data_IF_304531133275
#
_entry.id   IF_304531133275
#
_cell.length_a   1.000
_cell.length_b   1.000
_cell.length_c   1.000
_cell.angle_alpha   90.00
_cell.angle_beta   90.00
_cell.angle_gamma   90.00
#
_symmetry.space_group_name_H-M   'P 1'
#
loop_
_entity.id
_entity.type
_entity.pdbx_description
1 polymer ?
#
# COMPACT_ATOMS: atom_id res chain seq x y z
N UNK A 1 -21.40 -26.46 -5.25
CA UNK A 1 -20.74 -26.06 -5.54
C UNK A 1 -20.72 -23.96 -6.10
N UNK A 2 -21.94 -23.96 -6.42
CA UNK A 2 -22.19 -22.39 -6.97
C UNK A 2 -22.60 -21.53 -5.51
N UNK A 3 -23.23 -22.64 -4.66
CA UNK A 3 -24.10 -21.81 -3.31
C UNK A 3 -22.70 -21.31 -2.47
N UNK A 4 -21.83 -22.13 -2.36
CA UNK A 4 -20.52 -22.21 -1.50
C UNK A 4 -19.62 -20.96 -2.35
N UNK A 5 -19.88 -20.97 -3.21
CA UNK A 5 -19.18 -19.60 -4.25
C UNK A 5 -19.69 -18.33 -3.58
N UNK A 6 -21.28 -18.60 -4.06
CA UNK A 6 -22.20 -16.86 -4.17
C UNK A 6 -21.94 -16.83 -2.31
N UNK A 7 -21.99 -17.58 -1.71
CA UNK A 7 -21.62 -17.29 0.28
C UNK A 7 -20.32 -16.76 0.36
N UNK A 8 -19.08 -16.88 0.06
CA UNK A 8 -18.19 -16.98 -0.24
C UNK A 8 -17.92 -15.08 -0.67
N UNK A 9 -18.41 -15.16 -1.81
CA UNK A 9 -18.33 -13.75 -2.73
C UNK A 9 -18.99 -12.71 -2.06
N UNK A 10 -20.00 -12.87 -1.30
CA UNK A 10 -20.83 -11.70 -0.32
C UNK A 10 -20.50 -11.66 0.94
N UNK A 11 -20.24 -12.94 1.32
CA UNK A 11 -19.23 -12.79 2.81
C UNK A 11 -18.19 -12.20 2.32
N UNK A 12 -17.19 -11.85 1.69
CA UNK A 12 -16.01 -10.81 1.81
C UNK A 12 -16.19 -9.36 1.17
N UNK A 13 -17.37 -9.29 0.29
CA UNK A 13 -18.04 -8.30 -0.01
C UNK A 13 -18.71 -7.40 1.19
N UNK A 14 -19.64 -8.42 2.06
CA UNK A 14 -19.88 -7.92 3.64
C UNK A 14 -18.71 -7.12 4.32
N UNK A 15 -17.97 -8.08 4.15
CA UNK A 15 -16.79 -7.36 5.36
C UNK A 15 -15.85 -6.05 4.42
N UNK A 16 -15.54 -6.36 3.22
CA UNK A 16 -15.15 -5.03 2.88
C UNK A 16 -16.24 -4.03 3.41
N UNK A 17 -17.69 -3.72 2.65
CA UNK A 17 -18.19 -3.03 3.30
C UNK A 17 -17.98 -2.28 5.06
N UNK A 18 -18.34 -3.58 5.96
CA UNK A 18 -18.00 -3.47 7.57
C UNK A 18 -16.34 -2.93 7.41
N UNK A 19 -15.42 -2.89 6.85
CA UNK A 19 -13.92 -2.00 6.55
C UNK A 19 -14.24 -0.81 6.41
N UNK A 20 -14.99 -0.26 5.11
CA UNK A 20 -15.23 0.67 4.76
C UNK A 20 -15.77 1.30 5.80
N UNK A 21 -16.67 1.10 5.77
CA UNK A 21 -17.75 1.61 7.08
C UNK A 21 -17.28 1.99 8.52
N UNK A 22 -16.52 1.21 9.00
CA UNK A 22 -15.54 1.64 10.13
C UNK A 22 -14.57 2.46 10.03
N UNK A 23 -14.02 2.82 8.92
CA UNK A 23 -12.87 3.50 8.59
C UNK A 23 -13.11 4.37 8.03
N UNK A 24 -14.27 4.79 7.75
CA UNK A 24 -15.19 6.17 7.24
C UNK A 24 -15.75 6.77 8.51
N UNK A 25 -16.13 6.32 9.57
CA UNK A 25 -16.93 6.61 11.14
C UNK A 25 -15.35 7.11 11.84
N UNK A 26 -14.36 5.81 11.88
CA UNK A 26 -13.25 6.57 12.81
C UNK A 26 -12.67 7.83 12.00
N UNK A 27 -12.13 8.24 10.59
CA UNK A 27 -12.21 9.10 10.02
C UNK A 27 -12.57 10.14 10.45
N UNK A 28 -13.73 9.82 10.17
CA UNK A 28 -14.81 11.53 10.68
C UNK A 28 -14.82 11.62 12.09
N UNK A 29 -14.35 10.48 12.72
CA UNK A 29 -14.00 10.72 14.23
C UNK A 29 -13.56 12.06 14.96
N UNK A 30 -12.15 11.45 14.30
CA UNK A 30 -10.65 12.01 14.05
C UNK A 30 -10.82 13.58 13.11
N UNK A 31 -11.37 13.75 12.52
CA UNK A 31 -11.88 14.75 11.57
C UNK A 31 -13.07 16.16 12.43
N UNK A 32 -13.45 14.94 13.49
CA UNK A 32 -14.20 16.20 14.38
C UNK A 32 -13.32 16.13 15.86
N UNK A 33 -12.94 15.89 16.57
CA UNK A 33 -12.01 15.75 18.00
C UNK A 33 -10.79 15.66 18.11
N UNK A 34 -10.11 15.67 17.00
CA UNK A 34 -9.03 15.91 16.59
C UNK A 34 -8.72 17.16 15.61
N UNK A 35 -9.54 18.75 15.42
CA UNK A 35 -10.02 19.38 14.61
C UNK A 35 -8.79 20.15 14.53
N UNK A 36 -8.14 20.04 12.89
CA UNK A 36 -7.09 21.07 12.81
C UNK A 36 -7.47 22.44 12.85
N UNK A 37 -8.70 22.71 12.30
CA UNK A 37 -9.84 24.21 12.45
C UNK A 37 -10.57 23.71 12.83
N UNK A 38 -12.15 25.07 13.24
CA UNK A 38 -13.02 25.04 13.24
C UNK A 38 -14.13 23.74 12.50
N UNK A 39 -14.70 23.12 13.30
CA UNK A 39 -15.30 21.92 12.87
C UNK A 39 -16.59 22.52 11.55
N UNK A 40 -17.42 23.32 11.93
CA UNK A 40 -18.16 24.11 11.20
C UNK A 40 -17.69 24.04 9.70
N UNK A 41 -16.62 24.59 9.48
CA UNK A 41 -15.65 24.97 8.33
C UNK A 41 -15.12 23.38 7.60
N UNK A 42 -14.39 22.57 8.40
CA UNK A 42 -14.36 21.60 8.17
C UNK A 42 -15.74 20.75 7.58
N UNK A 43 -16.17 21.12 7.85
CA UNK A 43 -18.00 20.01 7.39
C UNK A 43 -18.13 20.83 5.62
N UNK A 44 -18.07 22.17 5.63
CA UNK A 44 -18.14 23.00 4.91
C UNK A 44 -16.93 22.60 3.41
N UNK A 45 -16.04 22.46 4.28
CA UNK A 45 -14.90 21.91 3.25
C UNK A 45 -14.74 20.56 2.38
N UNK A 46 -15.55 19.83 3.30
CA UNK A 46 -15.72 18.38 3.29
C UNK A 46 -16.89 18.41 1.85
N UNK A 47 -17.66 19.20 1.90
CA UNK A 47 -19.00 19.40 1.31
C UNK A 47 -18.48 19.92 -0.37
N UNK A 48 -17.32 20.56 -0.31
CA UNK A 48 -16.59 21.12 -1.47
C UNK A 48 -15.55 20.27 -1.98
N UNK A 49 -15.13 19.62 -1.04
CA UNK A 49 -14.62 18.44 -1.40
C UNK A 49 -15.05 17.51 -2.42
N UNK A 50 -16.27 16.71 -1.92
CA UNK A 50 -17.34 16.04 -2.50
C UNK A 50 -18.45 16.33 -4.08
N UNK A 51 -18.40 17.80 -3.75
CA UNK A 51 -18.88 18.62 -5.37
C UNK A 51 -17.58 18.78 -6.19
N UNK A 52 -16.37 19.10 -5.64
CA UNK A 52 -15.32 19.08 -6.69
C UNK A 52 -14.80 17.83 -7.12
N UNK A 53 -15.11 16.78 -6.46
CA UNK A 53 -14.90 15.55 -7.06
C UNK A 53 -16.04 15.30 -7.85
N UNK A 54 -16.92 15.14 -7.89
CA UNK A 54 -18.14 15.03 -8.95
C UNK A 54 -18.12 15.75 -9.54
N UNK A 55 -17.86 17.14 -9.88
CA UNK A 55 -17.75 17.90 -10.79
C UNK A 55 -16.81 17.62 -11.87
N UNK A 56 -15.77 17.44 -11.25
CA UNK A 56 -14.22 17.46 -11.74
C UNK A 56 -13.91 16.25 -12.49
N UNK A 57 -15.15 15.17 -11.81
CA UNK A 57 -15.53 13.58 -12.74
C UNK A 57 -16.10 13.77 -13.79
N UNK A 58 -16.96 14.78 -13.96
CA UNK A 58 -17.98 14.68 -14.57
C UNK A 58 -17.05 16.06 -16.32
N UNK A 59 -16.31 16.10 -15.81
CA UNK A 59 -15.85 17.56 -16.80
C UNK A 59 -14.20 16.06 -17.39
N UNK A 60 -13.63 15.53 -16.39
CA UNK A 60 -12.45 15.25 -17.24
C UNK A 60 -13.15 13.76 -18.28
N UNK A 61 -14.21 13.46 -17.60
CA UNK A 61 -14.94 11.78 -18.55
C UNK A 61 -15.82 12.98 -19.81
N UNK A 62 -16.10 13.61 -19.57
CA UNK A 62 -16.77 14.36 -20.94
C UNK A 62 -15.72 15.50 -22.06
N UNK A 63 -14.74 15.65 -21.45
CA UNK A 63 -14.34 16.55 -22.89
C UNK A 63 -12.82 15.71 -23.05
N UNK A 64 -12.10 14.50 -22.13
CA UNK A 64 -10.87 14.28 -22.55
C UNK A 64 -11.09 12.85 -23.67
N UNK A 65 -10.65 12.44 -24.59
CA UNK A 65 -10.16 11.09 -25.59
C UNK A 65 -9.54 10.43 -24.22
N UNK A 66 -9.38 8.94 -24.21
CA UNK A 66 -8.75 8.43 -23.91
C UNK A 66 -7.29 8.41 -23.62
N UNK A 67 -6.45 8.26 -25.24
CA UNK A 67 -5.38 9.27 -25.36
C UNK A 67 -4.60 10.54 -24.38
N UNK A 68 -5.95 11.18 -24.50
CA UNK A 68 -5.86 13.09 -23.76
C UNK A 68 -5.68 12.64 -22.54
N UNK A 69 -6.43 11.95 -22.31
CA UNK A 69 -6.53 11.84 -20.48
C UNK A 69 -5.37 11.03 -20.14
N UNK A 70 -4.65 9.71 -20.73
CA UNK A 70 -3.75 9.32 -20.07
C UNK A 70 -2.12 10.34 -20.13
N UNK A 71 -2.19 10.90 -21.23
CA UNK A 71 -1.20 12.07 -21.46
C UNK A 71 -1.43 13.31 -20.17
N UNK A 72 -2.72 13.62 -20.26
CA UNK A 72 -2.78 14.56 -19.23
C UNK A 72 -2.60 14.14 -17.89
N UNK A 73 -3.12 12.71 -17.69
CA UNK A 73 -2.77 12.67 -16.04
C UNK A 73 -1.41 11.92 -15.91
N UNK A 74 -0.70 11.63 -16.42
CA UNK A 74 0.80 11.52 -16.03
C UNK A 74 1.36 12.20 -15.95
N UNK A 75 1.28 13.53 -16.97
CA UNK A 75 2.17 14.95 -16.81
C UNK A 75 1.71 15.35 -15.79
N UNK A 76 0.29 15.83 -14.96
CA UNK A 76 -0.18 16.06 -13.93
C UNK A 76 0.84 15.39 -12.36
N UNK A 77 0.60 14.14 -12.57
CA UNK A 77 1.08 13.29 -11.11
C UNK A 77 2.70 13.84 -11.51
N UNK A 78 3.31 13.49 -12.48
CA UNK A 78 4.76 13.53 -12.77
C UNK A 78 5.16 15.23 -12.04
N UNK A 79 4.20 16.02 -12.61
CA UNK A 79 4.43 18.27 -12.61
C UNK A 79 4.27 18.20 -11.16
N UNK A 80 3.09 17.44 -10.49
CA UNK A 80 2.87 18.19 -9.29
C UNK A 80 4.03 17.40 -8.14
N UNK A 81 4.46 16.17 -8.53
CA UNK A 81 6.01 15.49 -7.55
C UNK A 81 7.33 15.98 -7.84
N UNK A 82 7.71 16.62 -9.37
CA UNK A 82 8.30 16.74 -10.03
C UNK A 82 8.53 18.48 -8.84
N UNK A 83 7.57 19.11 -8.50
CA UNK A 83 7.54 20.67 -8.16
C UNK A 83 7.81 20.12 -6.67
N UNK A 84 6.78 19.05 -5.73
CA UNK A 84 7.51 19.04 -4.71
C UNK A 84 8.89 18.51 -4.16
N UNK A 85 9.19 17.76 -5.18
CA UNK A 85 10.63 17.42 -4.74
C UNK A 85 11.87 18.53 -5.34
N UNK A 86 11.49 19.32 -5.81
CA UNK A 86 12.67 20.52 -6.30
C UNK A 86 12.37 21.58 -5.39
N UNK A 87 10.83 21.66 -4.18
CA UNK A 87 11.17 22.84 -3.08
C UNK A 87 11.01 22.53 -2.00
N UNK A 88 10.98 20.83 -1.77
CA UNK A 88 11.18 20.81 -0.32
C UNK A 88 12.18 19.65 -0.04
N UNK A 89 13.03 20.28 0.38
CA UNK A 89 14.83 19.46 1.00
C UNK A 89 13.98 18.33 2.26
N UNK A 90 13.71 17.37 1.92
CA UNK A 90 13.17 16.31 3.37
C UNK A 90 14.55 15.87 3.45
N UNK A 91 14.94 15.83 5.26
CA UNK A 91 15.98 15.11 5.33
C UNK A 91 15.94 13.81 5.48
N UNK A 92 16.91 12.89 5.01
CA UNK A 92 17.38 11.30 4.73
C UNK A 92 17.01 11.08 6.72
N UNK A 93 16.30 10.10 7.00
CA UNK A 93 16.30 9.76 8.36
C UNK A 93 16.11 8.79 9.26
N UNK A 94 16.41 7.76 10.21
CA UNK A 94 15.76 6.86 10.26
C UNK A 94 16.96 5.75 9.38
N UNK A 95 15.65 4.55 9.05
CA UNK A 95 15.51 3.38 8.24
C UNK A 95 16.21 4.21 6.91
N UNK A 96 15.49 4.92 6.72
CA UNK A 96 15.86 5.74 4.79
C UNK A 96 17.54 5.97 5.18
N UNK A 97 17.78 6.49 6.15
CA UNK A 97 19.57 7.08 6.10
C UNK A 97 20.39 5.77 6.32
N UNK A 98 20.02 5.09 7.53
CA UNK A 98 20.83 4.04 7.05
C UNK A 98 21.08 2.70 5.90
N UNK A 99 19.90 2.80 5.02
CA UNK A 99 19.84 2.21 3.60
C UNK A 99 20.57 3.15 2.61
N UNK A 100 20.68 4.69 2.64
CA UNK A 100 20.96 5.11 1.50
C UNK A 100 22.53 5.57 1.98
N UNK A 101 23.13 5.40 3.51
CA UNK A 101 24.74 5.25 3.57
C UNK A 101 24.68 4.03 3.23
N UNK A 102 24.76 3.12 3.27
CA UNK A 102 24.70 1.32 2.89
C UNK A 102 25.33 1.50 1.29
N UNK A 103 23.98 2.47 0.67
CA UNK A 103 23.79 1.97 -0.84
C UNK A 103 24.91 3.31 -1.35
N UNK A 104 25.21 4.56 -0.72
CA UNK A 104 26.79 5.36 -1.28
C UNK A 104 27.97 4.28 -0.71
N UNK A 105 28.01 3.32 0.02
CA UNK A 105 29.49 2.37 0.39
C UNK A 105 29.34 1.41 -0.84
N UNK A 106 27.98 0.63 -0.73
CA UNK A 106 28.24 -0.02 -2.23
C UNK A 106 28.39 0.63 -3.15
N UNK A 107 28.18 1.27 -4.09
CA UNK A 107 28.24 1.81 -4.64
C UNK A 107 29.76 2.30 -4.74
N UNK A 108 30.70 2.59 -4.07
CA UNK A 108 31.96 2.72 -3.94
C UNK A 108 32.85 0.96 -3.45
N UNK A 109 32.25 0.18 -3.66
CA UNK A 109 32.54 -1.23 -3.55
C UNK A 109 32.65 -1.68 -2.37
N UNK A 110 32.46 -0.60 -1.27
CA UNK A 110 32.44 -1.17 0.28
C UNK A 110 30.96 -1.69 0.74
N UNK A 111 31.45 -2.80 1.34
CA UNK A 111 30.03 -3.67 1.85
C UNK A 111 30.23 -4.12 3.58
N UNK A 112 31.20 -3.46 3.83
CA UNK A 112 31.47 -2.97 5.49
C UNK A 112 30.31 -3.02 6.02
N UNK A 113 28.78 -2.17 6.05
CA UNK A 113 27.77 -1.61 6.41
C UNK A 113 27.08 -3.12 6.51
N UNK A 114 26.53 -3.85 5.69
CA UNK A 114 25.88 -5.32 5.59
C UNK A 114 26.28 -6.00 6.90
N UNK A 115 27.48 -5.75 7.64
CA UNK A 115 27.52 -6.55 8.97
C UNK A 115 27.45 -5.61 10.30
N UNK A 116 26.96 -4.66 10.02
CA UNK A 116 26.27 -3.50 11.03
C UNK A 116 24.91 -4.37 11.57
N UNK A 117 24.57 -4.07 12.82
CA UNK A 117 23.14 -4.45 13.48
C UNK A 117 21.96 -4.67 13.17
N UNK A 118 21.81 -3.73 11.76
CA UNK A 118 21.04 -3.01 11.43
C UNK A 118 20.38 -4.16 10.10
N UNK A 119 21.77 -4.32 9.21
CA UNK A 119 21.52 -5.16 8.02
C UNK A 119 21.48 -6.28 8.31
N UNK A 120 22.00 -6.96 9.63
CA UNK A 120 22.48 -8.19 10.10
C UNK A 120 21.26 -8.97 10.72
N UNK A 121 20.00 -7.74 10.99
CA UNK A 121 18.84 -7.74 11.62
C UNK A 121 17.62 -8.10 10.95
N UNK A 122 17.60 -7.43 9.89
CA UNK A 122 16.66 -6.94 8.98
C UNK A 122 17.56 -7.27 7.63
N UNK A 123 17.99 -8.49 7.13
CA UNK A 123 18.77 -8.43 6.12
C UNK A 123 18.24 -8.23 4.61
N UNK A 124 16.45 -8.72 4.89
CA UNK A 124 15.42 -7.87 3.82
C UNK A 124 16.03 -6.43 3.20
N UNK A 125 16.54 -5.70 4.08
CA UNK A 125 16.50 -4.12 3.60
C UNK A 125 17.15 -3.89 2.54
N UNK A 126 18.62 -5.24 2.44
CA UNK A 126 19.82 -5.20 1.43
C UNK A 126 19.05 -5.20 -0.15
N UNK A 127 17.64 -5.59 -0.55
CA UNK A 127 17.05 -5.08 -1.34
C UNK A 127 16.71 -4.02 -2.19
N UNK A 128 16.39 -3.37 -1.06
CA UNK A 128 16.94 -1.85 -1.81
C UNK A 128 17.94 -1.29 -1.70
N UNK A 129 18.02 -1.73 -0.49
CA UNK A 129 19.65 -0.72 -0.53
C UNK A 129 20.75 -0.85 -1.74
N UNK A 130 20.98 -2.11 -1.83
CA UNK A 130 21.51 -2.74 -3.53
C UNK A 130 21.03 -1.87 -4.62
N UNK A 131 19.66 -1.81 -4.83
CA UNK A 131 18.77 -1.03 -5.55
C UNK A 131 19.00 0.19 -6.01
N UNK A 132 19.45 1.23 -4.72
CA UNK A 132 19.84 2.35 -4.78
C UNK A 132 21.15 2.64 -4.80
N UNK A 133 22.10 1.49 -4.45
CA UNK A 133 23.61 1.50 -4.98
C UNK A 133 24.11 1.19 -6.31
N UNK A 134 23.09 0.94 -7.43
CA UNK A 134 23.02 0.78 -8.47
C UNK A 134 22.39 2.03 -9.10
N UNK A 135 21.69 3.13 -8.55
CA UNK A 135 21.38 4.33 -9.31
C UNK A 135 22.02 4.91 -8.75
N UNK A 136 22.81 4.95 -7.70
CA UNK A 136 24.27 5.97 -7.55
C UNK A 136 25.43 5.42 -8.30
N UNK A 137 25.55 4.61 -8.54
CA UNK A 137 26.63 4.11 -9.46
C UNK A 137 26.44 5.02 -10.81
N UNK A 138 25.71 5.13 -11.31
CA UNK A 138 24.87 5.02 -12.79
C UNK A 138 24.98 6.48 -13.01
N UNK A 139 24.03 7.60 -11.89
CA UNK A 139 24.21 8.56 -11.92
C UNK A 139 25.10 9.50 -11.15
N UNK A 140 25.62 9.18 -10.43
CA UNK A 140 26.65 9.52 -9.22
C UNK A 140 25.67 9.24 -8.03
N UNK A 141 26.20 10.37 -6.70
CA UNK A 141 26.40 9.90 -4.95
C UNK A 141 25.02 10.95 -5.35
N UNK A 142 24.03 11.08 -6.03
CA UNK A 142 22.96 12.16 -6.46
C UNK A 142 21.46 11.49 -5.93
N UNK A 143 21.26 12.10 -4.67
CA UNK A 143 19.94 12.01 -4.31
C UNK A 143 18.71 12.56 -5.01
N UNK A 144 18.31 13.52 -5.67
CA UNK A 144 18.05 14.04 -6.64
C UNK A 144 17.70 12.61 -7.60
N UNK A 145 18.27 11.67 -8.08
CA UNK A 145 17.81 10.82 -9.48
C UNK A 145 17.54 9.78 -8.54
N UNK A 146 17.72 9.46 -7.24
CA UNK A 146 16.45 8.30 -6.57
C UNK A 146 14.89 8.95 -6.45
N UNK A 147 15.16 10.43 -6.05
CA UNK A 147 13.99 11.06 -6.29
C UNK A 147 13.02 11.21 -7.29
N UNK A 148 14.13 11.35 -8.36
CA UNK A 148 13.40 11.56 -10.13
C UNK A 148 12.63 10.27 -9.89
N UNK A 149 13.21 9.28 -9.63
CA UNK A 149 12.59 7.71 -10.07
C UNK A 149 11.69 7.59 -9.34
N UNK A 150 11.44 8.00 -7.80
CA UNK A 150 10.02 8.09 -7.02
C UNK A 150 9.18 8.72 -8.04
N UNK A 151 9.39 10.11 -8.45
CA UNK A 151 8.52 10.42 -8.89
C UNK A 151 7.73 9.74 -10.64
N UNK A 152 8.68 9.45 -11.33
CA UNK A 152 8.60 8.16 -12.27
C UNK A 152 7.63 6.89 -12.15
N UNK A 153 8.29 6.19 -10.74
CA UNK A 153 7.00 5.02 -9.81
C UNK A 153 6.08 5.60 -9.81
N UNK A 154 5.67 6.81 -9.20
CA UNK A 154 4.62 7.36 -8.84
C UNK A 154 3.51 7.47 -9.75
N UNK A 155 4.07 8.29 -10.95
CA UNK A 155 3.68 8.48 -12.22
C UNK A 155 2.99 7.31 -13.23
N UNK A 156 3.84 5.59 -13.11
CA UNK A 156 3.37 4.63 -13.03
C UNK A 156 2.36 3.90 -12.71
N UNK A 157 1.97 4.26 -11.09
CA UNK A 157 1.13 3.68 -10.24
C UNK A 157 -0.06 4.81 -10.68
N UNK A 158 0.56 5.64 -11.21
CA UNK A 158 -1.29 6.30 -11.23
C UNK A 158 -1.97 6.13 -12.72
N UNK A 159 -1.09 5.69 -13.42
CA UNK A 159 -1.64 5.16 -14.87
C UNK A 159 -1.69 3.35 -14.55
N UNK A 160 -1.32 2.56 -13.46
CA UNK A 160 -1.99 1.51 -13.29
C UNK A 160 -3.68 1.47 -12.79
N UNK A 161 -3.46 2.68 -12.01
CA UNK A 161 -4.45 2.46 -10.88
C UNK A 161 -5.94 3.04 -12.10
N UNK A 162 -5.71 3.93 -12.72
CA UNK A 162 -6.16 4.45 -13.99
C UNK A 162 -6.76 3.19 -14.93
N UNK A 163 -5.45 1.96 -15.34
CA UNK A 163 -5.60 1.43 -16.30
C UNK A 163 -7.07 0.10 -15.45
N UNK A 164 -6.69 -0.20 -14.15
CA UNK A 164 -7.02 -1.20 -13.00
C UNK A 164 -8.63 -1.12 -13.25
N UNK A 165 -8.83 0.15 -12.70
CA UNK A 165 -10.05 0.72 -12.56
C UNK A 165 -11.25 0.65 -13.76
N UNK A 166 -10.40 1.45 -15.26
CA UNK A 166 -10.98 0.41 -16.24
C UNK A 166 -11.32 -0.49 -16.36
N UNK A 167 -10.53 -0.89 -16.11
CA UNK A 167 -10.87 -2.74 -16.65
C UNK A 167 -11.42 -3.36 -15.83
N UNK A 168 -12.02 -3.17 -14.74
CA UNK A 168 -13.07 -3.74 -13.52
C UNK A 168 -13.64 -3.39 -13.31
N UNK A 169 -13.93 -1.82 -13.61
CA UNK A 169 -15.78 -1.14 -13.67
C UNK A 169 -16.29 -0.43 -15.18
N UNK A 170 -15.62 0.64 -15.53
CA UNK A 170 -15.51 1.40 -16.50
C UNK A 170 -14.65 2.28 -16.31
N UNK A 171 -14.57 3.03 -17.87
CA UNK A 171 -13.69 4.31 -17.99
C UNK A 171 -14.03 5.47 -16.89
N UNK A 172 -14.96 5.93 -16.97
CA UNK A 172 -15.68 6.70 -15.98
C UNK A 172 -14.42 6.38 -14.44
N UNK A 173 -14.64 5.37 -14.08
CA UNK A 173 -14.02 5.07 -12.75
C UNK A 173 -12.27 5.17 -12.57
N UNK A 174 -12.12 4.42 -13.56
CA UNK A 174 -10.66 4.77 -13.80
C UNK A 174 -9.89 6.26 -14.57
N UNK A 175 -11.01 6.84 -15.07
CA UNK A 175 -10.32 8.46 -14.54
C UNK A 175 -10.15 8.87 -13.11
N UNK A 176 -11.50 8.71 -12.46
CA UNK A 176 -11.50 9.55 -11.17
C UNK A 176 -10.49 9.10 -10.46
N UNK A 177 -10.43 7.34 -10.41
CA UNK A 177 -9.71 7.17 -9.24
C UNK A 177 -7.93 7.10 -9.89
N UNK A 178 -7.52 7.38 -10.67
CA UNK A 178 -6.16 8.20 -11.44
C UNK A 178 -5.90 9.71 -10.91
N UNK A 179 -7.19 10.15 -11.12
CA UNK A 179 -7.06 11.67 -10.13
C UNK A 179 -6.88 12.13 -9.00
N UNK A 180 -7.47 10.78 -8.68
CA UNK A 180 -7.62 11.39 -6.67
C UNK A 180 -6.20 11.21 -6.75
N UNK A 181 -5.42 9.37 -6.56
CA UNK A 181 -4.55 9.50 -7.02
C UNK A 181 -3.27 10.25 -6.96
N UNK A 182 -3.44 10.94 -8.35
CA UNK A 182 -2.31 12.16 -8.70
C UNK A 182 -2.04 13.22 -7.93
N UNK A 183 -3.38 13.74 -7.11
CA UNK A 183 -3.31 14.77 -6.27
C UNK A 183 -3.60 14.30 -4.48
N UNK A 184 -3.59 13.15 -4.86
CA UNK A 184 -3.41 13.00 -3.23
C UNK A 184 -1.99 13.12 -2.45
N UNK A 185 -2.36 14.07 -1.27
CA UNK A 185 -0.63 14.57 -1.01
C UNK A 185 -0.12 14.12 -0.19
N UNK A 186 -0.32 12.83 0.18
CA UNK A 186 0.91 12.07 1.19
C UNK A 186 1.42 11.20 -0.01
N UNK A 187 0.90 10.93 -1.41
CA UNK A 187 1.71 10.20 -2.35
C UNK A 187 2.48 11.55 -2.86
N UNK A 188 1.94 12.53 -3.42
CA UNK A 188 2.86 13.66 -3.64
C UNK A 188 4.34 13.88 -2.60
N UNK A 189 4.16 13.87 -1.48
CA UNK A 189 5.14 14.58 -0.10
C UNK A 189 6.02 13.49 -0.20
N UNK A 190 5.76 12.04 -0.37
CA UNK A 190 6.42 10.89 0.07
C UNK A 190 7.60 10.50 -1.15
N UNK A 191 7.31 11.10 -1.95
CA UNK A 191 8.32 10.89 -3.01
C UNK A 191 9.40 11.77 -3.05
N UNK A 192 9.36 12.88 -2.07
CA UNK A 192 10.80 13.56 -1.30
C UNK A 192 11.22 12.90 -0.28
N UNK A 193 10.97 11.40 0.09
CA UNK A 193 11.20 10.36 0.87
C UNK A 193 11.73 9.61 0.07
N UNK A 194 12.81 8.86 1.02
CA UNK A 194 13.91 8.03 0.31
C UNK A 194 12.85 6.03 0.17
N UNK A 195 12.29 6.09 0.01
CA UNK A 195 11.30 5.34 0.86
C UNK A 195 11.25 4.09 0.12
N UNK A 196 11.01 2.71 0.52
CA UNK A 196 11.20 1.78 -0.48
C UNK A 196 9.76 1.24 -1.16
N UNK A 197 8.94 2.43 -0.44
CA UNK A 197 7.40 1.94 -0.75
C UNK A 197 7.42 2.36 -2.07
N UNK A 198 7.75 3.09 -2.86
CA UNK A 198 7.16 3.70 -4.40
C UNK A 198 7.57 2.59 -5.31
N UNK A 199 8.72 2.26 -5.84
CA UNK A 199 9.15 1.16 -6.17
C UNK A 199 7.95 -0.14 -6.32
N UNK A 200 7.89 -0.34 -4.67
CA UNK A 200 7.58 -1.88 -4.71
C UNK A 200 6.18 -1.69 -4.68
N UNK A 201 5.37 -0.54 -4.75
CA UNK A 201 3.57 -0.70 -5.18
C UNK A 201 4.03 -0.11 -6.58
N UNK A 202 4.34 0.19 -7.35
CA UNK A 202 4.72 0.28 -8.81
C UNK A 202 5.01 -0.73 -9.39
N UNK A 203 5.91 -1.99 -8.91
CA UNK A 203 6.02 -3.46 -9.18
C UNK A 203 4.96 -4.38 -8.99
N UNK A 204 4.29 -4.35 -7.63
CA UNK A 204 3.17 -4.54 -7.36
C UNK A 204 1.72 -4.41 -8.27
N UNK A 205 1.41 -3.05 -8.51
CA UNK A 205 0.17 -2.77 -9.40
C UNK A 205 0.78 -3.03 -10.98
N UNK A 206 1.71 -2.71 -11.31
CA UNK A 206 2.07 -3.27 -12.47
C UNK A 206 1.66 -4.93 -13.06
N UNK A 207 1.64 -5.74 -11.86
CA UNK A 207 1.81 -7.25 -11.76
C UNK A 207 0.01 -7.02 -11.62
N UNK A 208 -0.62 -6.68 -10.84
CA UNK A 208 -1.65 -6.41 -10.48
C UNK A 208 -2.75 -5.90 -12.00
N UNK A 209 -2.44 -5.26 -12.74
CA UNK A 209 -2.40 -4.65 -14.26
C UNK A 209 -2.30 -5.86 -15.17
N UNK A 210 -1.38 -6.47 -14.93
CA UNK A 210 -0.54 -7.72 -16.24
C UNK A 210 -2.12 -8.58 -15.87
N UNK A 211 -2.32 -9.27 -14.43
CA UNK A 211 -3.30 -9.83 -14.05
C UNK A 211 -4.90 -9.64 -14.56
N UNK A 212 -4.62 -8.60 -14.09
CA UNK A 212 -6.22 -8.05 -14.87
C UNK A 212 -6.54 -8.10 -16.30
N UNK A 213 -5.42 -7.41 -16.75
CA UNK A 213 -5.87 -7.49 -18.15
C UNK A 213 -5.77 -8.91 -19.12
N UNK A 214 -4.95 -9.88 -18.48
CA UNK A 214 -4.70 -10.62 -19.41
C UNK A 214 -5.02 -12.19 -18.88
N UNK A 215 -5.52 -11.68 -17.59
CA UNK A 215 -6.08 -13.01 -16.57
C UNK A 215 -5.53 -14.37 -16.74
N UNK A 216 -5.28 -15.37 -15.78
CA UNK A 216 -4.55 -16.27 -15.51
C UNK A 216 -4.53 -17.19 -16.69
N UNK A 217 -5.41 -17.72 -17.19
CA UNK A 217 -5.38 -18.33 -18.60
C UNK A 217 -4.24 -17.91 -20.12
N UNK A 218 -3.79 -16.91 -19.81
CA UNK A 218 -2.39 -16.11 -20.70
C UNK A 218 -1.36 -16.96 -20.38
N UNK A 219 -0.58 -17.45 -21.75
CA UNK A 219 0.55 -18.77 -21.47
C UNK A 219 1.50 -18.05 -20.84
N UNK A 220 1.76 -17.01 -20.84
CA UNK A 220 3.67 -16.44 -19.91
C UNK A 220 2.81 -15.28 -18.80
N UNK A 221 1.97 -14.63 -19.02
CA UNK A 221 1.36 -13.62 -17.94
C UNK A 221 1.69 -14.07 -16.47
N UNK A 222 1.71 -14.71 -16.15
CA UNK A 222 1.45 -15.41 -14.83
C UNK A 222 3.25 -15.36 -14.41
N UNK A 223 3.67 -15.65 -15.37
CA UNK A 223 5.41 -15.55 -15.09
C UNK A 223 6.13 -14.06 -14.56
N UNK A 224 5.36 -13.02 -15.44
CA UNK A 224 6.07 -11.60 -15.41
C UNK A 224 5.10 -11.17 -14.02
N UNK A 225 3.62 -11.85 -13.94
CA UNK A 225 3.25 -11.35 -12.58
C UNK A 225 3.73 -11.73 -11.40
N UNK A 226 4.38 -12.49 -11.27
CA UNK A 226 5.41 -13.72 -10.10
C UNK A 226 6.31 -12.74 -10.07
N UNK A 227 7.35 -12.66 -11.49
CA UNK A 227 8.40 -11.99 -11.19
C UNK A 227 8.48 -10.52 -10.73
N UNK A 228 7.16 -9.61 -11.26
CA UNK A 228 6.94 -8.19 -10.80
C UNK A 228 6.55 -7.96 -8.97
N UNK A 229 6.11 -9.12 -8.45
CA UNK A 229 5.38 -9.54 -7.28
C UNK A 229 6.94 -9.96 -6.37
N UNK A 230 7.75 -10.43 -7.00
CA UNK A 230 8.87 -11.28 -5.96
C UNK A 230 9.88 -9.92 -5.88
N UNK A 231 10.16 -8.87 -7.18
CA UNK A 231 10.81 -7.99 -6.94
C UNK A 231 10.43 -7.06 -6.41
N UNK A 232 8.57 -6.53 -6.25
CA UNK A 232 8.47 -5.69 -5.29
C UNK A 232 8.40 -6.60 -4.10
N UNK A 233 8.38 -7.37 -3.18
CA UNK A 233 8.65 -8.15 -2.19
C UNK A 233 9.87 -7.88 -1.31
N UNK A 234 10.73 -8.16 -2.89
CA UNK A 234 12.28 -8.15 -2.44
C UNK A 234 12.82 -6.00 -1.64
N UNK A 235 12.47 -5.00 -2.63
CA UNK A 235 12.24 -3.54 -2.48
C UNK A 235 11.26 -3.87 -1.00
N UNK A 236 10.58 -4.10 -0.58
CA UNK A 236 9.47 -4.18 0.28
C UNK A 236 8.48 -5.29 0.65
N UNK A 237 8.55 -5.82 1.64
CA UNK A 237 8.11 -7.13 2.25
C UNK A 237 6.36 -7.25 2.55
N UNK A 238 5.69 -7.54 1.22
CA UNK A 238 4.60 -7.64 1.57
C UNK A 238 4.12 -8.63 0.64
N UNK A 239 4.70 -9.29 -0.08
CA UNK A 239 4.42 -10.20 -1.24
C UNK A 239 3.59 -11.45 -0.60
N UNK A 240 3.85 -11.82 0.76
CA UNK A 240 3.31 -13.16 1.19
C UNK A 240 1.54 -12.71 1.75
N UNK A 241 1.05 -10.97 2.07
CA UNK A 241 0.12 -10.92 1.61
C UNK A 241 -0.55 -11.02 0.40
N UNK A 242 -0.20 -10.05 -0.45
CA UNK A 242 -0.24 -10.36 -1.96
C UNK A 242 -0.68 -11.61 -2.52
N UNK A 243 0.37 -12.87 -2.44
CA UNK A 243 0.32 -14.24 -2.66
C UNK A 243 -0.79 -15.06 -1.86
N UNK A 244 -1.00 -14.76 -0.96
CA UNK A 244 -1.98 -14.95 -0.08
C UNK A 244 -3.46 -14.87 -0.70
N UNK A 245 -3.71 -13.38 -0.95
CA UNK A 245 -4.62 -12.68 -1.36
C UNK A 245 -4.83 -13.31 -3.01
N UNK A 246 -3.76 -13.48 -3.49
CA UNK A 246 -3.85 -14.14 -5.12
C UNK A 246 -4.52 -15.79 -4.96
N UNK A 247 -3.76 -16.43 -4.40
CA UNK A 247 -4.08 -17.80 -4.31
C UNK A 247 -5.68 -17.94 -3.40
N UNK A 248 -6.09 -17.27 -2.80
CA UNK A 248 -7.58 -16.98 -2.21
C UNK A 248 -8.22 -16.99 -2.88
N UNK A 249 -8.01 -15.73 -4.40
CA UNK A 249 -8.72 -15.17 -5.37
C UNK A 249 -9.08 -16.59 -5.95
N UNK A 250 -8.00 -17.52 -6.74
CA UNK A 250 -8.07 -18.10 -7.57
C UNK A 250 -8.78 -19.78 -7.29
N UNK A 251 -8.16 -19.63 -5.97
CA UNK A 251 -9.36 -20.77 -5.06
C UNK A 251 -10.78 -20.77 -5.35
N UNK A 252 -11.20 -19.04 -4.79
CA UNK A 252 -12.70 -18.81 -4.76
C UNK A 252 -13.35 -18.76 -5.90
N UNK A 253 -12.44 -18.26 -6.70
CA UNK A 253 -12.91 -18.08 -8.40
C UNK A 253 -13.04 -19.12 -9.20
N UNK A 254 -12.24 -19.72 -9.07
CA UNK A 254 -11.80 -20.69 -10.51
C UNK A 254 -12.03 -22.27 -10.40
N UNK A 255 -11.69 -22.63 -8.62
CA UNK A 255 -11.58 -23.87 -8.13
C UNK A 255 -13.39 -24.44 -7.40
N UNK A 256 -13.49 -23.05 -6.38
CA UNK A 256 -14.87 -23.39 -6.00
C UNK A 256 -16.51 -22.57 -6.54
N UNK A 257 -15.24 -21.27 -7.90
CA UNK A 257 -16.70 -20.92 -8.66
C UNK A 257 -16.77 -22.04 -9.95
N UNK A 258 -18.01 -21.33 -10.50
CA UNK A 258 -18.01 -21.49 -12.00
C UNK A 258 -17.41 -21.42 -13.30
N UNK A 259 -16.30 -20.59 -13.17
CA UNK A 259 -15.23 -20.74 -14.20
C UNK A 259 -15.03 -21.74 -14.72
N UNK A 260 -15.58 -22.07 -16.27
CA UNK A 260 -15.49 -22.93 -17.33
C UNK A 260 -14.01 -22.61 -17.43
N UNK A 261 -12.81 -22.50 -16.35
CA UNK A 261 -11.39 -22.46 -17.30
C UNK A 261 -10.96 -23.87 -16.40
N UNK A 262 -9.98 -24.61 -17.17
CA UNK A 262 -9.27 -25.77 -16.74
C UNK A 262 -8.46 -25.79 -15.15
N UNK A 263 -9.80 -26.39 -14.39
CA UNK A 263 -8.91 -26.42 -12.90
C UNK A 263 -7.13 -27.01 -12.81
N UNK A 264 -7.25 -27.80 -13.95
CA UNK A 264 -5.52 -28.43 -13.60
C UNK A 264 -4.36 -27.29 -13.90
N UNK A 265 -4.82 -26.74 -15.27
CA UNK A 265 -3.81 -25.53 -15.66
C UNK A 265 -3.89 -24.01 -14.42
N UNK A 266 -5.33 -23.72 -13.54
CA UNK A 266 -4.93 -22.88 -12.71
C UNK A 266 -4.56 -23.44 -11.54
N UNK A 267 -4.09 -24.89 -11.21
CA UNK A 267 -3.29 -25.54 -10.15
C UNK A 267 -2.04 -24.71 -10.44
N UNK A 268 -1.86 -25.49 -12.12
CA UNK A 268 -0.45 -25.61 -12.23
C UNK A 268 0.30 -24.29 -12.62
N UNK A 269 -0.67 -23.14 -12.88
CA UNK A 269 0.00 -21.63 -13.03
C UNK A 269 0.36 -21.56 -11.73
N UNK A 270 -0.44 -21.94 -10.81
CA UNK A 270 -0.41 -21.01 -9.45
C UNK A 270 0.92 -21.64 -8.70
N UNK A 271 0.99 -23.23 -8.70
CA UNK A 271 2.12 -23.78 -8.56
C UNK A 271 3.54 -23.04 -9.02
N UNK A 272 3.24 -22.97 -10.70
CA UNK A 272 4.47 -22.63 -11.61
C UNK A 272 4.93 -20.48 -10.84
N UNK A 273 3.80 -20.52 -10.35
CA UNK A 273 3.82 -18.80 -9.48
C UNK A 273 4.94 -18.50 -8.67
N UNK A 274 4.31 -19.55 -7.85
CA UNK A 274 5.28 -19.76 -6.52
C UNK A 274 6.54 -19.91 -6.57
N UNK A 275 6.66 -21.29 -7.65
CA UNK A 275 7.90 -21.57 -7.96
C UNK A 275 9.02 -20.34 -8.40
N UNK A 276 8.14 -19.48 -9.22
CA UNK A 276 8.90 -18.60 -10.08
C UNK A 276 9.19 -17.25 -9.27
N UNK A 277 8.10 -17.00 -8.23
CA UNK A 277 8.54 -15.88 -6.71
C UNK A 277 9.55 -16.37 -6.14
N UNK A 278 9.98 -17.44 -5.67
CA UNK A 278 10.60 -17.92 -4.53
C UNK A 278 12.22 -18.13 -5.66
N UNK A 279 12.05 -18.79 -6.96
CA UNK A 279 13.58 -18.93 -7.38
C UNK A 279 13.85 -17.48 -7.92
N UNK A 280 13.40 -16.04 -8.05
CA UNK A 280 13.78 -14.66 -8.05
C UNK A 280 14.32 -14.79 -6.47
N UNK A 281 13.79 -14.62 -5.62
CA UNK A 281 14.09 -14.35 -4.26
C UNK A 281 15.75 -15.42 -4.02
N UNK A 282 15.61 -16.39 -4.40
CA UNK A 282 17.07 -17.29 -4.40
C UNK A 282 17.79 -17.05 -5.18
N UNK A 283 17.73 -16.61 -6.71
CA UNK A 283 18.95 -16.17 -7.22
C UNK A 283 19.39 -14.40 -6.48
N UNK A 284 18.65 -13.95 -6.07
CA UNK A 284 18.77 -12.46 -5.62
C UNK A 284 19.48 -12.81 -4.13
N UNK A 285 18.58 -13.37 -3.29
CA UNK A 285 19.51 -13.55 -2.00
C UNK A 285 20.89 -14.38 -2.08
N UNK A 286 21.01 -15.41 -2.97
CA UNK A 286 22.59 -16.25 -2.92
C UNK A 286 23.40 -15.40 -3.72
N UNK A 287 23.07 -14.64 -4.83
CA UNK A 287 23.57 -13.84 -5.35
C UNK A 287 24.28 -12.58 -4.22
N UNK A 288 24.19 -12.12 -3.84
CA UNK A 288 24.39 -11.86 -2.54
C UNK A 288 26.08 -12.22 -1.70
N UNK A 289 25.01 -13.44 -1.13
CA UNK A 289 25.62 -14.16 -0.16
C UNK A 289 27.32 -14.58 -0.87
N UNK A 290 27.06 -15.09 -2.67
CA UNK A 290 28.20 -15.28 -3.03
C UNK A 290 28.76 -14.13 -3.52
N UNK A 291 28.55 -12.95 -3.72
CA UNK A 291 29.50 -11.86 -3.96
C UNK A 291 30.09 -11.61 -2.83
N UNK A 292 29.85 -11.92 -1.34
CA UNK A 292 30.25 -11.36 -0.05
C UNK A 292 29.80 -10.27 -0.08
N UNK A 293 28.86 -9.62 0.13
CA UNK A 293 27.67 -8.59 0.13
C UNK A 293 27.10 -8.96 1.72
N UNK A 294 26.86 -10.21 1.98
CA UNK A 294 25.98 -10.59 3.47
C UNK A 294 26.53 -12.13 3.83
N UNK A 295 26.23 -12.45 4.83
CA UNK A 295 26.30 -14.11 4.63
C UNK A 295 25.28 -14.66 5.33
N UNK A 296 23.79 -13.76 5.31
CA UNK A 296 22.34 -14.27 5.54
C UNK A 296 21.90 -13.97 4.34
N UNK A 297 20.64 -15.31 4.06
CA UNK A 297 19.90 -15.33 3.22
C UNK A 297 18.89 -13.87 3.26
N UNK A 298 18.45 -13.27 2.59
CA UNK A 298 17.19 -12.15 2.41
C UNK A 298 16.05 -12.41 3.00
N UNK A 299 15.63 -12.40 4.47
CA UNK A 299 14.97 -12.42 5.56
C UNK A 299 15.10 -11.73 6.55
N UNK A 300 14.03 -11.50 7.28
CA UNK A 300 14.11 -11.18 8.70
C UNK A 300 14.61 -11.95 9.43
N UNK A 301 15.65 -11.72 10.83
CA UNK A 301 16.42 -12.66 11.39
C UNK A 301 15.34 -12.53 12.35
N UNK A 302 15.26 -11.67 13.02
CA UNK A 302 14.00 -11.15 13.72
C UNK A 302 12.77 -11.43 13.52
N UNK A 303 12.19 -12.43 13.52
CA UNK A 303 10.82 -12.37 13.26
C UNK A 303 9.30 -12.01 14.33
N UNK A 304 9.40 -12.21 15.59
CA UNK A 304 8.80 -11.94 16.45
C UNK A 304 8.81 -10.11 16.47
N UNK A 305 10.15 -9.66 16.44
CA UNK A 305 10.28 -8.05 17.17
C UNK A 305 8.63 -7.23 16.59
N UNK A 306 8.31 -7.64 15.32
CA UNK A 306 6.82 -6.57 14.84
C UNK A 306 5.67 -7.04 15.49
N UNK A 307 5.39 -8.44 15.82
CA UNK A 307 4.43 -8.54 16.98
C UNK A 307 4.68 -8.41 18.53
N UNK A 308 6.13 -8.26 19.01
CA UNK A 308 6.01 -7.07 20.08
C UNK A 308 6.07 -6.19 19.97
N UNK A 309 6.35 -5.24 19.54
CA UNK A 309 5.83 -3.83 19.04
C UNK A 309 4.34 -3.76 18.59
N UNK A 310 3.90 -4.50 17.80
CA UNK A 310 2.51 -4.86 17.97
C UNK A 310 1.12 -4.94 18.56
N UNK A 311 2.02 -5.75 19.57
CA UNK A 311 1.04 -5.69 20.53
C UNK A 311 0.70 -5.56 21.68
N UNK A 312 1.63 -4.04 21.52
CA UNK A 312 1.83 -3.43 23.04
C UNK A 312 0.96 -2.49 23.18
N UNK A 313 0.11 -2.38 24.21
CA UNK A 313 -1.01 -1.97 24.40
C UNK A 313 -0.91 -0.32 24.85
N UNK A 314 0.29 0.29 25.36
CA UNK A 314 0.64 1.32 26.15
C UNK A 314 1.21 2.30 24.44
N UNK A 315 1.54 1.51 24.12
CA UNK A 315 1.80 2.60 22.18
C UNK A 315 0.81 1.78 21.46
N UNK A 316 -0.53 1.55 21.85
CA UNK A 316 -1.40 0.88 20.62
C UNK A 316 -0.88 0.24 19.80
N UNK A 317 0.10 -0.12 19.60
CA UNK A 317 0.75 -1.39 18.75
C UNK A 317 1.35 -0.51 17.85
N UNK A 318 1.75 0.84 17.72
CA UNK A 318 3.11 1.65 17.53
C UNK A 318 4.35 1.42 18.03
N UNK A 319 5.29 1.90 17.75
CA UNK A 319 6.96 1.76 17.92
C UNK A 319 7.14 2.33 19.36
N UNK A 320 7.79 1.24 20.18
CA UNK A 320 7.99 0.92 21.85
C UNK A 320 9.25 1.45 21.81
N UNK A 321 9.63 2.52 21.83
CA UNK A 321 11.17 2.35 22.49
C UNK A 321 11.69 2.02 24.15
N UNK A 322 10.76 1.78 24.78
CA UNK A 322 11.36 0.72 26.40
C UNK A 322 11.25 -0.60 25.71
N UNK A 323 10.48 -1.45 24.46
CA UNK A 323 10.63 -2.49 24.12
C UNK A 323 11.38 -2.84 23.80
N UNK A 324 12.02 -2.17 22.11
CA UNK A 324 13.22 -1.91 21.55
C UNK A 324 14.35 -2.10 22.77
N UNK A 325 14.37 -1.34 24.03
CA UNK A 325 15.64 -1.18 24.81
C UNK A 325 16.14 -2.49 25.20
N UNK A 326 14.40 -2.88 25.46
CA UNK A 326 14.46 -4.80 26.29
C UNK A 326 14.84 -5.39 25.16
N UNK A 327 14.55 -5.47 24.60
CA UNK A 327 14.59 -6.73 23.19
C UNK A 327 16.15 -6.59 22.77
N UNK A 328 16.60 -5.40 22.67
CA UNK A 328 18.06 -5.52 21.82
C UNK A 328 19.05 -5.31 22.66
N UNK A 329 18.99 -5.58 24.19
CA UNK A 329 20.07 -5.93 24.94
C UNK A 329 20.56 -7.01 24.78
N UNK A 330 19.59 -7.99 23.99
CA UNK A 330 20.25 -9.52 23.96
C UNK A 330 20.65 -9.65 22.36
N UNK A 331 21.31 -10.36 22.18
CA UNK A 331 21.62 -10.48 20.35
C UNK A 331 20.68 -11.46 20.03
N UNK A 332 20.44 -11.37 18.44
CA UNK A 332 19.25 -12.02 17.76
C UNK A 332 20.12 -13.58 18.19
N UNK A 333 19.09 -14.51 18.28
CA UNK A 333 18.98 -15.66 18.83
C UNK A 333 18.14 -16.14 19.53
N UNK A 334 18.00 -17.57 20.37
CA UNK A 334 17.12 -18.09 21.64
C UNK A 334 16.81 -17.28 22.47
N UNK A 335 17.59 -16.90 23.45
CA UNK A 335 17.53 -15.89 24.49
C UNK A 335 16.52 -14.80 23.85
N UNK A 336 16.94 -13.64 23.25
CA UNK A 336 16.15 -12.76 22.46
C UNK A 336 14.92 -13.50 21.81
N UNK A 337 14.64 -14.28 21.33
CA UNK A 337 13.19 -14.91 20.83
C UNK A 337 12.52 -15.20 21.93
N UNK A 338 12.91 -15.99 22.94
CA UNK A 338 12.36 -16.18 24.18
C UNK A 338 11.67 -15.30 24.79
N UNK A 339 12.96 -14.28 25.45
CA UNK A 339 11.79 -12.49 25.64
C UNK A 339 11.00 -11.86 24.96
N UNK A 340 11.21 -12.23 23.38
CA UNK A 340 10.31 -11.71 22.78
C UNK A 340 8.82 -12.72 23.06
N UNK A 341 8.56 -13.50 22.49
CA UNK A 341 7.78 -14.52 22.82
C UNK A 341 7.22 -14.59 24.11
N UNK A 342 7.88 -13.81 25.29
CA UNK A 342 7.38 -13.76 26.74
C UNK A 342 6.46 -12.38 26.59
N UNK A 343 6.97 -11.30 26.10
CA UNK A 343 6.58 -10.49 25.98
C UNK A 343 4.97 -10.85 25.19
N UNK A 344 5.00 -11.25 23.64
CA UNK A 344 3.68 -11.32 23.40
C UNK A 344 2.62 -12.72 23.92
N UNK A 345 3.65 -13.50 24.94
CA UNK A 345 2.50 -14.44 25.41
C UNK A 345 1.58 -13.78 26.66
N UNK A 346 2.53 -12.82 27.53
CA UNK A 346 1.92 -11.89 28.18
C UNK A 346 0.73 -10.57 27.46
N UNK A 347 0.96 -10.19 27.02
CA UNK A 347 0.16 -9.14 25.91
C UNK A 347 -0.89 -10.03 25.36
N UNK A 348 -0.86 -11.25 25.30
CA UNK A 348 -2.08 -12.13 24.39
C UNK A 348 -3.06 -12.57 25.27
N UNK A 349 -2.50 -12.83 26.90
CA UNK A 349 -3.13 -13.18 27.87
C UNK A 349 -4.33 -12.46 28.13
N UNK A 350 -4.67 -11.31 28.28
CA UNK A 350 -6.02 -10.85 28.78
C UNK A 350 -6.37 -10.48 27.45
N UNK A 351 -7.68 -11.30 27.29
CA UNK A 351 -8.61 -11.13 25.92
C UNK A 351 -9.07 -9.97 25.90
N UNK A 352 -9.88 -9.05 26.97
CA UNK A 352 -10.34 -8.22 26.86
C UNK A 352 -9.75 -7.17 26.45
N UNK A 353 -8.40 -6.55 26.71
CA UNK A 353 -7.19 -5.29 26.43
C UNK A 353 -6.80 -6.30 25.38
N UNK A 354 -6.80 -6.92 24.73
CA UNK A 354 -6.47 -7.93 23.57
C UNK A 354 -6.73 -7.02 22.36
N UNK A 355 -8.58 -7.34 22.47
CA UNK A 355 -9.41 -6.70 21.44
C UNK A 355 -9.95 -5.12 21.74
N UNK A 356 -9.57 -4.65 22.93
CA UNK A 356 -9.60 -3.06 22.95
C UNK A 356 -8.50 -2.62 22.22
N UNK A 357 -6.81 -3.66 22.36
CA UNK A 357 -5.84 -3.19 21.24
C UNK A 357 -6.21 -2.69 19.82
N UNK A 358 -6.66 -4.20 19.51
CA UNK A 358 -7.57 -4.01 18.18
C UNK A 358 -8.18 -3.47 17.28
N UNK A 359 -9.34 -3.17 18.61
CA UNK A 359 -10.10 -1.81 18.01
C UNK A 359 -9.08 -0.31 17.85
N UNK A 360 -8.37 -0.36 18.92
CA UNK A 360 -7.82 0.94 18.77
C UNK A 360 -6.62 0.64 17.77
N UNK A 361 -6.14 -0.25 17.92
CA UNK A 361 -4.88 -0.24 16.25
C UNK A 361 -5.85 -0.06 14.58
N UNK A 362 -7.22 -0.40 14.47
CA UNK A 362 -7.54 -0.53 13.66
C UNK A 362 -8.41 1.20 13.38
N UNK A 363 -8.60 1.76 14.72
CA UNK A 363 -8.98 3.18 14.40
C UNK A 363 -7.36 4.22 14.44
N UNK A 364 -6.69 3.74 14.87
CA UNK A 364 -5.48 4.58 14.56
C UNK A 364 -4.76 4.53 13.01
N UNK A 365 -5.05 2.92 12.97
CA UNK A 365 -4.15 2.72 11.33
C UNK A 365 -5.16 2.89 10.28
N UNK A 366 -6.25 2.84 10.44
CA UNK A 366 -7.36 3.55 8.97
C UNK A 366 -8.37 4.77 9.57
N UNK A 367 -8.24 5.66 10.78
CA UNK A 367 -8.84 6.24 11.36
C UNK A 367 -7.96 7.89 11.10
N UNK A 368 -6.67 8.10 11.89
CA UNK A 368 -6.05 8.94 12.03
C UNK A 368 -5.24 8.90 10.96
N UNK A 369 -4.66 11.11 11.11
CA UNK A 369 -3.37 11.44 10.07
C UNK A 369 -2.92 11.21 9.07
N UNK A 370 -2.47 11.37 8.06
CA UNK A 370 -1.62 10.23 7.40
C UNK A 370 -0.01 10.56 7.65
N UNK A 371 0.58 9.54 8.63
CA UNK A 371 1.95 10.15 8.68
C UNK A 371 2.87 10.70 7.62
N UNK A 372 2.75 10.26 6.41
CA UNK A 372 3.04 10.84 5.47
C UNK A 372 3.54 12.34 5.16
N UNK A 373 2.76 12.67 5.85
CA UNK A 373 3.10 14.37 6.20
C UNK A 373 4.02 14.74 6.87
N UNK A 374 4.22 14.39 7.73
CA UNK A 374 5.70 14.38 8.68
C UNK A 374 6.84 13.79 8.29
N UNK A 375 7.04 12.80 7.35
CA UNK A 375 7.69 12.16 6.85
C UNK A 375 8.35 12.86 5.83
N UNK A 376 7.42 14.11 4.99
CA UNK A 376 7.65 14.34 3.62
C UNK A 376 7.72 15.53 3.73
N UNK A 377 7.91 16.35 5.34
CA UNK A 377 8.64 17.36 6.13
C UNK A 377 9.21 16.95 6.74
N UNK A 378 9.82 16.33 6.85
CA UNK A 378 11.16 16.12 8.04
C UNK A 378 12.20 17.28 7.59
N UNK A 379 12.92 17.90 8.55
CA UNK A 379 13.57 18.87 8.23
C UNK A 379 12.92 20.03 7.45
N UNK A 380 12.02 20.52 8.24
CA UNK A 380 10.91 21.40 6.91
C UNK A 380 10.01 21.97 7.94
N UNK A 381 10.23 22.82 9.49
CA UNK A 381 9.55 23.53 10.47
C UNK A 381 8.51 24.65 9.43
N UNK A 382 7.81 24.39 9.08
CA UNK A 382 6.36 24.92 8.69
C UNK A 382 5.28 24.53 9.63
N UNK A 383 4.82 25.00 10.84
CA UNK A 383 3.67 24.14 11.32
C UNK A 383 1.89 24.36 10.56
N UNK A 384 1.96 25.65 10.56
CA UNK A 384 0.70 25.98 9.18
C UNK A 384 0.70 25.47 7.82
N UNK A 385 1.83 25.05 7.73
CA UNK A 385 1.61 23.82 5.82
C UNK A 385 1.45 22.85 6.54
N UNK A 386 1.95 22.43 7.61
CA UNK A 386 1.56 21.04 8.35
C UNK A 386 0.42 20.86 8.50
N UNK A 387 -0.30 21.73 9.16
CA UNK A 387 -1.76 21.89 9.59
C UNK A 387 -2.44 22.13 8.49
N UNK A 388 -2.10 22.80 7.60
CA UNK A 388 -3.28 22.95 5.94
C UNK A 388 -3.27 21.68 5.69
N UNK A 389 -1.94 20.76 5.04
CA UNK A 389 -1.56 19.07 4.75
C UNK A 389 -2.35 18.54 5.02
N UNK A 390 -2.28 17.89 6.40
CA UNK A 390 -3.17 17.31 7.33
C UNK A 390 -4.43 17.74 7.31
N UNK A 391 -4.72 18.34 6.70
CA UNK A 391 -6.49 18.83 6.82
C UNK A 391 -7.20 18.73 5.02
N UNK A 392 -6.13 18.88 3.99
CA UNK A 392 -6.46 18.42 3.29
C UNK A 392 -6.37 17.26 2.94
N UNK A 393 -5.58 16.25 3.16
CA UNK A 393 -5.33 14.56 3.69
C UNK A 393 -6.46 14.27 4.13
N UNK A 394 -7.11 14.81 5.15
CA UNK A 394 -7.97 14.07 5.75
C UNK A 394 -9.34 13.91 5.31
N UNK A 395 -9.80 15.36 5.01
CA UNK A 395 -10.71 15.19 3.85
C UNK A 395 -10.81 14.86 2.99
N UNK A 396 -9.67 14.80 1.77
CA UNK A 396 -9.11 13.83 0.91
C UNK A 396 -9.99 12.49 1.25
N UNK A 397 -9.09 11.66 2.53
CA UNK A 397 -9.58 10.68 2.54
C UNK A 397 -10.53 10.10 3.28
N UNK A 398 -11.42 10.85 4.20
CA UNK A 398 -12.53 10.58 4.50
C UNK A 398 -13.86 10.50 2.79
N UNK A 399 -13.22 11.15 1.88
CA UNK A 399 -14.38 11.74 0.56
C UNK A 399 -14.22 9.78 0.32
N UNK A 400 -12.61 9.46 0.04
CA UNK A 400 -12.04 8.17 -0.44
C UNK A 400 -12.50 7.36 0.37
N UNK A 401 -12.64 7.06 1.42
CA UNK A 401 -13.58 6.43 1.90
C UNK A 401 -15.27 6.35 1.88
N UNK A 402 -15.47 7.66 1.92
CA UNK A 402 -17.24 7.50 1.17
C UNK A 402 -17.93 6.97 0.54
N UNK A 403 -16.75 7.31 -0.89
CA UNK A 403 -17.16 6.38 -2.06
C UNK A 403 -16.63 5.01 -1.84
N UNK A 404 -15.87 4.88 -1.65
CA UNK A 404 -15.67 2.79 -1.51
C UNK A 404 -16.41 2.53 -1.01
N UNK A 405 -16.70 3.07 0.28
CA UNK A 405 -17.74 2.56 1.29
C UNK A 405 -19.43 2.36 -0.25
N UNK A 406 -20.00 3.16 -0.70
CA UNK A 406 -20.74 3.69 -1.51
C UNK A 406 -20.37 2.13 -2.79
N UNK A 407 -19.40 2.34 -3.41
CA UNK A 407 -19.04 1.40 -4.36
C UNK A 407 -19.16 -0.50 -3.70
N UNK A 408 -18.53 -0.80 -2.45
CA UNK A 408 -18.45 -1.73 -1.84
C UNK A 408 -19.72 -2.25 -1.24
N UNK A 409 -20.84 -1.49 -1.38
CA UNK A 409 -22.21 -1.73 -1.13
C UNK A 409 -23.32 -2.08 -2.28
N UNK A 410 -22.63 -1.43 -3.29
CA UNK A 410 -23.45 -1.49 -4.77
C UNK A 410 -23.06 -3.55 -5.34
N UNK A 411 -21.67 -3.64 -4.60
CA UNK A 411 -20.68 -5.49 -5.36
C UNK A 411 -21.25 -6.23 -4.71
N UNK A 412 -21.67 -5.83 -3.55
CA UNK A 412 -22.41 -7.10 -3.11
C UNK A 412 -23.62 -7.80 -3.72
N UNK A 413 -24.09 -6.80 -4.27
CA UNK A 413 -25.28 -7.17 -5.13
C UNK A 413 -24.49 -7.54 -6.92
N UNK A 414 -23.83 -7.24 -7.25
CA UNK A 414 -22.92 -7.47 -8.73
C UNK A 414 -22.13 -8.30 -8.78
N UNK A 415 -22.49 -9.54 -8.96
CA UNK A 415 -21.48 -10.54 -9.31
C UNK A 415 -20.51 -10.76 -10.90
N UNK A 416 -20.66 -9.28 -11.22
CA UNK A 416 -20.13 -8.95 -12.78
C UNK A 416 -18.68 -9.24 -12.96
N UNK A 417 -17.94 -9.07 -12.18
CA UNK A 417 -16.49 -8.87 -12.42
C UNK A 417 -16.09 -9.60 -11.05
N UNK A 418 -15.61 -11.18 -11.17
CA UNK A 418 -14.84 -11.86 -10.28
C UNK A 418 -13.42 -11.47 -9.45
N UNK A 419 -12.85 -10.39 -11.04
CA UNK A 419 -11.18 -10.45 -10.16
C UNK A 419 -11.44 -8.95 -9.38
N UNK A 420 -12.31 -8.76 -9.11
CA UNK A 420 -12.72 -7.46 -8.11
C UNK A 420 -12.36 -8.50 -6.48
N UNK A 421 -12.72 -9.80 -6.20
CA UNK A 421 -12.40 -10.41 -5.18
C UNK A 421 -11.24 -10.33 -4.50
N UNK A 422 -10.17 -10.28 -6.02
CA UNK A 422 -8.69 -10.11 -5.48
C UNK A 422 -8.23 -8.81 -4.56
N UNK A 423 -8.63 -7.56 -5.20
CA UNK A 423 -9.09 -6.20 -4.12
C UNK A 423 -9.54 -6.48 -3.26
N UNK A 424 -10.65 -7.15 -2.82
CA UNK A 424 -11.13 -7.07 -1.85
C UNK A 424 -10.46 -8.37 -0.58
N UNK A 425 -9.94 -8.62 -0.94
CA UNK A 425 -9.10 -9.90 -0.44
C UNK A 425 -7.53 -9.34 0.22
N UNK A 426 -7.27 -8.74 -0.88
CA UNK A 426 -5.81 -7.85 -0.29
C UNK A 426 -6.16 -6.99 0.56
N UNK A 427 -7.40 -5.82 0.46
CA UNK A 427 -8.27 -4.70 1.73
C UNK A 427 -7.80 -5.92 3.04
N UNK A 428 -8.89 -6.77 2.73
CA UNK A 428 -9.05 -7.58 4.04
C UNK A 428 -7.63 -8.37 4.77
N UNK A 429 -6.82 -9.33 4.00
CA UNK A 429 -5.51 -9.71 4.07
C UNK A 429 -4.82 -8.27 4.53
N UNK A 430 -4.46 -7.36 4.06
CA UNK A 430 -3.31 -6.35 4.48
C UNK A 430 -4.07 -5.78 5.89
N UNK A 431 -5.34 -5.60 5.66
CA UNK A 431 -5.42 -4.92 7.55
C UNK A 431 -5.82 -5.89 8.50
N UNK A 432 -5.98 -7.39 8.04
CA UNK A 432 -6.15 -8.14 9.23
C UNK A 432 -4.39 -8.65 9.19
N UNK A 433 -3.70 -8.60 8.71
CA UNK A 433 -1.97 -8.31 9.24
C UNK A 433 -1.46 -6.94 10.32
N UNK A 434 -2.26 -6.05 9.74
CA UNK A 434 -1.88 -5.43 10.83
C UNK A 434 -2.68 -5.00 12.28
N UNK A 435 -3.48 -5.87 12.40
CA UNK A 435 -4.14 -6.41 13.39
C UNK A 435 -2.88 -6.97 14.76
N UNK A 436 -2.44 -7.45 14.10
CA UNK A 436 -1.33 -8.37 15.00
C UNK A 436 0.03 -7.79 14.93
N UNK A 437 0.57 -7.26 13.58
CA UNK A 437 2.21 -6.31 13.80
C UNK A 437 1.95 -5.52 13.85
N UNK A 438 3.03 -4.13 14.05
CA UNK A 438 3.53 -2.55 14.37
C UNK A 438 2.20 -1.90 13.37
N UNK A 439 1.86 -1.06 14.00
CA UNK A 439 1.10 -0.09 12.81
C UNK A 439 1.36 1.38 12.84
N UNK A 440 1.58 1.96 11.81
CA UNK A 440 1.49 3.02 11.62
C UNK A 440 0.66 4.23 10.02
N UNK A 441 0.33 4.62 10.26
CA UNK A 441 -0.77 5.51 9.14
C UNK A 441 0.09 5.42 7.53
N UNK A 442 1.06 6.15 7.93
CA UNK A 442 1.93 5.50 6.48
C UNK A 442 1.67 4.38 5.83
N UNK A 443 1.85 3.10 6.65
CA UNK A 443 1.83 1.95 6.01
C UNK A 443 0.47 1.75 5.06
N UNK A 444 -0.67 2.38 5.20
CA UNK A 444 -1.35 2.55 3.79
C UNK A 444 -1.12 2.92 2.89
N UNK A 445 0.12 3.36 2.57
CA UNK A 445 0.55 3.73 1.02
C UNK A 445 0.65 2.56 0.20
N UNK A 446 1.08 1.27 -0.01
CA UNK A 446 0.76 0.09 -0.32
C UNK A 446 -0.98 0.13 -0.90
N UNK A 447 -1.60 0.40 0.04
CA UNK A 447 -3.58 -0.14 -0.21
C UNK A 447 -4.12 0.90 -0.43
N UNK A 448 -3.38 1.74 -0.37
CA UNK A 448 -4.13 3.41 -0.87
C UNK A 448 -4.74 3.21 -2.49
N UNK A 449 -3.81 3.03 -3.06
CA UNK A 449 -4.48 3.03 -4.81
C UNK A 449 -5.73 1.89 -4.80
N UNK A 450 -5.43 0.96 -4.27
CA UNK A 450 -6.55 -0.13 -4.19
C UNK A 450 -7.88 0.46 -3.90
N UNK A 451 -8.09 1.61 -2.64
CA UNK A 451 -8.87 2.60 -2.33
C UNK A 451 -9.58 3.39 -3.06
N UNK A 452 -9.02 4.00 -4.05
CA UNK A 452 -8.84 4.64 -4.73
C UNK A 452 -9.68 3.96 -5.97
N UNK A 453 -9.03 2.84 -6.45
CA UNK A 453 -9.44 2.08 -7.55
C UNK A 453 -11.43 1.40 -7.04
N UNK A 454 -11.87 1.39 -5.90
CA UNK A 454 -13.03 0.88 -5.37
C UNK A 454 -13.71 2.48 -5.07
N UNK A 455 -13.38 3.44 -4.84
CA UNK A 455 -13.58 4.77 -4.97
C UNK A 455 -14.41 5.90 -5.90
N UNK A 456 -13.25 5.12 -7.45
CA UNK A 456 -13.34 5.65 -8.51
C UNK A 456 -15.04 5.01 -9.17
N UNK A 457 -15.30 4.15 -8.63
CA UNK A 457 -16.75 3.39 -9.37
C UNK A 457 -17.61 4.38 -8.13
N UNK A 458 -17.57 4.02 -7.12
CA UNK A 458 -18.40 5.03 -6.08
C UNK A 458 -19.38 6.81 -6.16
N UNK A 459 -18.21 7.14 -6.85
CA UNK A 459 -18.30 8.59 -8.26
C UNK A 459 -19.06 8.30 -9.16
N UNK A 460 -18.76 6.97 -10.04
CA UNK A 460 -19.58 7.11 -11.16
C UNK A 460 -20.77 6.67 -10.78
N UNK A 461 -21.44 5.79 -9.59
CA UNK A 461 -22.69 5.29 -9.09
C UNK A 461 -23.12 6.75 -8.69
N UNK A 462 -22.68 7.32 -8.34
CA UNK A 462 -23.60 8.95 -7.28
C UNK A 462 -23.97 10.03 -8.66
N UNK A 463 -22.99 9.47 -9.28
CA UNK A 463 -23.43 10.65 -11.31
C UNK A 463 -23.87 10.12 -12.02
N UNK A 464 -24.01 8.64 -11.82
CA UNK A 464 -25.33 7.94 -12.90
C UNK A 464 -26.95 7.98 -12.18
N UNK A 465 -26.78 8.09 -10.70
CA UNK A 465 -27.92 8.49 -9.85
C UNK A 465 -28.71 10.01 -10.28
N UNK A 466 -27.63 11.12 -10.23
CA UNK A 466 -27.81 12.06 -10.61
C UNK A 466 -28.29 12.33 -11.89
N UNK A 467 -27.81 12.06 -12.83
CA UNK A 467 -28.09 12.04 -14.27
C UNK A 467 -29.49 11.39 -14.87
N UNK A 468 -29.77 10.05 -13.84
CA UNK A 468 -31.46 9.99 -13.79
C UNK A 468 -32.03 10.45 -13.16
N UNK A 469 -31.94 11.49 -11.77
CA UNK A 469 -32.98 12.00 -11.05
C UNK A 469 -33.29 13.57 -11.80
N UNK A 470 -32.45 13.92 -12.44
CA UNK A 470 -32.15 15.25 -13.03
C UNK A 470 -32.80 15.14 -14.30
N UNK A 471 -32.43 13.90 -14.98
CA UNK A 471 -33.87 13.84 -16.44
C UNK A 471 -35.29 13.25 -16.14
N UNK A 472 -35.55 12.98 -15.64
CA UNK A 472 -37.05 12.58 -15.28
C UNK A 472 -37.37 14.07 -14.43
#
# INVERSE_FOLDING_TARGET
MPRLYTFAFKSLQILTVLFFAMTLIFSLQYLITEPKYNTFLLIVALMIVLIGIVFTSIIVNRFFTQTQFIIFICLLAFILRLAWILTIHTNIVQDFAQMYNGAVDAANNNFSFANETYFTTWVYQLGFTMYQAGVLKLFGESVLAIKLLNVLYCTGITYFIYRIASHLFNEFSGRVAALIFATYIPNIMMTSVLTNQHLATFLFYAGFYLLVKKGISHSYAWIFVSILIAFGDIMRPIGIVILLALILFLLITHIIGDQKINKKMVVSKLIGMLGVYYIVHFIFSYTLIATGVTQYPLSSRDPYWKFVVGLNPETTGGFSFPDHKLVFQYPIGDERFEIEKQLITERIADKGQLLLLFKNKFKIMWGDYDASIYWGLEGYIKPELSQLLWTLEKLCYVSICLFACIASIKTIKEQRNKTLLFFSLLILGYAGVHIFIEVQSRYRYFIIPTFMIMQGYGVYLITQYMKKRFRA
#
